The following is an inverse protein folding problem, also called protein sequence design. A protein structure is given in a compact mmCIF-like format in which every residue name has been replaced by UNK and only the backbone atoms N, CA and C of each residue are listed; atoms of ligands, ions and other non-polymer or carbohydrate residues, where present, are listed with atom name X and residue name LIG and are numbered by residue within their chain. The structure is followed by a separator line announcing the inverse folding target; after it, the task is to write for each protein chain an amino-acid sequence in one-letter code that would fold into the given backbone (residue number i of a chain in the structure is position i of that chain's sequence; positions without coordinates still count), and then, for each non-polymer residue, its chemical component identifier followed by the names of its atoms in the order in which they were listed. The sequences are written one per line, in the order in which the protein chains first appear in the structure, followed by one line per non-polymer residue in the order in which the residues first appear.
data_IF_329562264851
#
_entry.id   IF_329562264851
#
_cell.length_a   1.000
_cell.length_b   1.000
_cell.length_c   1.000
_cell.angle_alpha   90.00
_cell.angle_beta   90.00
_cell.angle_gamma   90.00
#
_symmetry.space_group_name_H-M   'P 1'
#
loop_
_entity.id
_entity.type
_entity.pdbx_description
1 polymer ?
#
# COMPACT_ATOMS: atom_id res chain seq x y z
N UNK A 1 -18.35 -7.85 -7.98
CA UNK A 1 -19.11 -7.60 -6.87
C UNK A 1 -19.89 -8.97 -7.03
N UNK A 2 -19.25 -10.04 -6.45
CA UNK A 2 -20.45 -11.22 -6.41
C UNK A 2 -21.47 -11.09 -5.44
N UNK A 3 -21.51 -10.09 -4.11
CA UNK A 3 -22.49 -10.18 -3.16
C UNK A 3 -23.66 -8.80 -3.53
N UNK A 4 -22.96 -7.75 -4.69
CA UNK A 4 -23.80 -6.69 -5.19
C UNK A 4 -23.66 -5.60 -4.00
N UNK A 5 -22.69 -5.65 -3.13
CA UNK A 5 -22.38 -5.01 -2.12
C UNK A 5 -22.45 -3.04 -2.93
N UNK A 6 -20.79 -3.89 -3.52
CA UNK A 6 -20.52 -2.00 -4.10
C UNK A 6 -21.75 -1.53 -5.66
N UNK A 7 -22.28 -2.46 -6.15
CA UNK A 7 -23.48 -1.86 -6.91
C UNK A 7 -24.46 -1.31 -6.22
N UNK A 8 -24.80 -1.88 -5.53
CA UNK A 8 -25.87 -1.20 -4.72
C UNK A 8 -25.50 0.07 -3.75
N UNK A 9 -24.35 0.17 -3.39
CA UNK A 9 -23.77 1.50 -2.58
C UNK A 9 -23.68 2.91 -4.22
N UNK A 10 -23.40 2.21 -5.02
CA UNK A 10 -23.56 3.00 -6.18
C UNK A 10 -24.58 3.19 -7.17
N UNK A 11 -25.61 2.81 -6.58
CA UNK A 11 -26.80 2.76 -7.16
C UNK A 11 -26.91 2.00 -8.91
N UNK A 12 -26.18 1.24 -9.15
CA UNK A 12 -26.18 0.38 -10.38
C UNK A 12 -27.25 -0.99 -10.27
N UNK A 13 -27.29 -1.26 -9.46
CA UNK A 13 -28.58 -2.75 -8.62
C UNK A 13 -29.15 -1.77 -8.43
N UNK A 14 -31.23 -2.52 -7.93
CA UNK A 14 -31.55 -2.31 -6.98
C UNK A 14 -31.43 -3.14 -5.34
N UNK A 15 -31.96 -2.35 -4.89
CA UNK A 15 -31.35 -2.78 -3.12
C UNK A 15 -32.22 -4.11 -3.04
N UNK A 16 -33.22 -4.44 -3.47
CA UNK A 16 -33.56 -5.96 -2.72
C UNK A 16 -32.80 -6.78 -4.12
N UNK A 17 -32.36 -6.59 -4.92
CA UNK A 17 -31.71 -7.42 -5.79
C UNK A 17 -30.92 -8.88 -5.25
N UNK A 18 -31.55 -10.32 -5.38
CA UNK A 18 -30.75 -10.69 -4.80
C UNK A 18 -30.06 -11.81 -5.69
N UNK A 19 -28.65 -11.77 -5.38
CA UNK A 19 -27.36 -12.24 -6.52
C UNK A 19 -27.40 -13.56 -6.66
N UNK A 20 -28.10 -14.22 -5.69
CA UNK A 20 -28.20 -15.95 -5.78
C UNK A 20 -29.68 -16.36 -6.40
N UNK A 21 -30.65 -15.31 -6.68
CA UNK A 21 -31.77 -15.84 -7.30
C UNK A 21 -32.04 -15.88 -9.11
N UNK A 22 -30.57 -15.45 -10.07
CA UNK A 22 -30.28 -15.15 -10.91
C UNK A 22 -29.97 -14.04 -11.67
N UNK A 23 -30.33 -13.91 -12.92
CA UNK A 23 -29.32 -12.70 -13.59
C UNK A 23 -30.00 -11.50 -12.74
N UNK A 24 -28.92 -10.14 -12.78
CA UNK A 24 -29.16 -9.18 -11.67
C UNK A 24 -29.12 -8.30 -12.92
N UNK A 25 -30.28 -7.35 -13.55
CA UNK A 25 -29.93 -6.29 -13.96
C UNK A 25 -29.09 -5.12 -13.64
N UNK A 26 -27.91 -4.33 -14.36
CA UNK A 26 -26.99 -3.77 -13.60
C UNK A 26 -27.03 -2.48 -14.29
N UNK A 27 -27.46 -0.67 -13.86
CA UNK A 27 -27.30 0.19 -14.59
C UNK A 27 -25.91 0.39 -14.91
N UNK A 28 -25.90 0.63 -16.22
CA UNK A 28 -24.18 1.18 -17.02
C UNK A 28 -24.37 2.88 -16.08
N UNK A 29 -23.13 3.18 -15.50
CA UNK A 29 -23.01 4.54 -15.01
C UNK A 29 -21.24 4.68 -14.86
N UNK A 30 -21.12 6.20 -15.27
CA UNK A 30 -19.70 6.22 -15.01
C UNK A 30 -19.86 7.06 -13.53
N UNK A 31 -19.48 6.87 -12.89
CA UNK A 31 -19.05 7.50 -11.26
C UNK A 31 -17.56 8.36 -10.92
N UNK A 32 -17.92 9.14 -10.96
CA UNK A 32 -16.77 9.89 -10.97
C UNK A 32 -16.51 10.72 -9.09
N UNK A 33 -15.61 9.97 -8.92
CA UNK A 33 -14.97 10.22 -6.89
C UNK A 33 -13.62 11.07 -7.14
N UNK A 34 -13.84 12.09 -6.07
CA UNK A 34 -13.02 12.59 -5.72
C UNK A 34 -11.67 11.63 -4.94
N UNK A 35 -10.73 12.96 -4.82
CA UNK A 35 -9.64 12.26 -3.60
C UNK A 35 -9.78 11.66 -2.42
N UNK A 36 -11.03 12.33 -1.91
CA UNK A 36 -11.62 11.88 -0.53
C UNK A 36 -12.46 11.03 -0.44
N UNK A 37 -12.41 9.90 -1.69
CA UNK A 37 -13.52 9.15 -1.82
C UNK A 37 -14.92 9.04 -1.91
N UNK A 38 -15.61 10.82 -2.12
CA UNK A 38 -16.55 11.40 -2.55
C UNK A 38 -17.01 11.13 -4.00
N UNK A 39 -18.55 10.46 -4.03
CA UNK A 39 -18.88 10.59 -5.38
C UNK A 39 -19.09 12.34 -5.67
N UNK A 40 -18.53 12.26 -7.05
CA UNK A 40 -18.84 13.90 -7.65
C UNK A 40 -20.14 13.97 -8.22
N UNK A 41 -20.28 13.10 -9.42
CA UNK A 41 -21.21 12.38 -10.35
C UNK A 41 -21.60 10.87 -10.97
N UNK A 42 -22.71 10.77 -10.43
CA UNK A 42 -23.15 9.21 -11.41
C UNK A 42 -23.48 10.04 -13.02
N UNK A 43 -23.33 9.29 -14.14
CA UNK A 43 -23.50 9.51 -15.67
C UNK A 43 -23.75 8.53 -16.08
N UNK A 44 -25.41 8.42 -16.06
CA UNK A 44 -25.29 6.45 -16.88
C UNK A 44 -24.79 7.05 -18.35
N UNK A 45 -25.05 5.40 -18.69
CA UNK A 45 -24.43 5.47 -20.46
C UNK A 45 -25.59 5.80 -21.03
N UNK A 46 -25.18 6.72 -22.31
CA UNK A 46 -26.30 7.01 -23.10
C UNK A 46 -25.57 6.07 -24.82
N UNK A 47 -27.17 6.03 -25.24
CA UNK A 47 -26.32 5.20 -26.47
C UNK A 47 -25.89 6.20 -27.62
N UNK A 48 -25.98 7.08 -27.76
CA UNK A 48 -25.22 8.24 -28.49
C UNK A 48 -24.20 8.18 -27.90
N UNK A 49 -23.36 7.99 -27.11
CA UNK A 49 -22.51 8.33 -26.23
C UNK A 49 -21.80 9.76 -25.39
N UNK A 50 -22.91 10.59 -25.74
CA UNK A 50 -22.80 12.02 -25.13
C UNK A 50 -22.26 12.18 -23.83
N UNK A 51 -22.86 11.00 -22.96
CA UNK A 51 -22.42 10.49 -20.86
C UNK A 51 -20.84 10.73 -21.12
N UNK A 52 -19.72 10.42 -22.21
CA UNK A 52 -18.53 10.34 -22.65
C UNK A 52 -17.80 12.22 -22.15
N UNK A 53 -18.76 12.73 -23.17
CA UNK A 53 -18.30 14.04 -23.23
C UNK A 53 -18.65 15.31 -22.03
N UNK A 54 -19.83 14.29 -21.59
CA UNK A 54 -20.03 14.84 -19.93
C UNK A 54 -19.04 14.28 -18.81
N UNK A 55 -18.58 13.75 -19.17
CA UNK A 55 -17.51 12.98 -18.37
C UNK A 55 -16.23 13.99 -18.07
N UNK A 56 -16.00 13.99 -19.44
CA UNK A 56 -14.59 14.82 -19.66
C UNK A 56 -14.77 15.91 -19.60
N UNK A 57 -15.78 17.05 -19.33
CA UNK A 57 -16.09 18.23 -19.06
C UNK A 57 -15.90 18.35 -17.24
N UNK A 58 -16.54 17.30 -17.07
CA UNK A 58 -16.68 17.32 -15.39
C UNK A 58 -14.87 17.08 -14.96
N UNK A 59 -14.51 16.22 -15.35
CA UNK A 59 -12.97 16.36 -15.26
C UNK A 59 -12.32 17.65 -15.93
N UNK A 60 -12.35 18.22 -16.50
CA UNK A 60 -11.56 19.35 -17.22
C UNK A 60 -11.57 20.21 -16.00
N UNK A 61 -12.90 20.46 -15.67
CA UNK A 61 -13.23 21.34 -14.58
C UNK A 61 -12.97 21.30 -13.06
N UNK A 62 -12.82 20.08 -12.42
CA UNK A 62 -12.20 19.50 -11.67
C UNK A 62 -10.76 20.75 -10.99
N UNK A 63 -10.74 21.19 -9.59
CA UNK A 63 -9.07 21.47 -9.36
C UNK A 63 -8.66 20.17 -9.54
N UNK A 64 -7.06 20.77 -9.83
CA UNK A 64 -5.67 19.90 -9.69
C UNK A 64 -6.35 18.85 -8.13
N UNK A 65 -5.98 17.36 -8.25
CA UNK A 65 -5.78 17.02 -7.16
C UNK A 65 -4.89 17.21 -5.75
N UNK A 66 -4.20 18.19 -6.01
CA UNK A 66 -3.28 18.72 -5.37
C UNK A 66 -3.95 19.94 -4.31
N UNK A 67 -4.39 20.13 -4.66
CA UNK A 67 -5.60 21.41 -4.54
C UNK A 67 -6.85 20.80 -4.19
N UNK A 68 -7.07 20.26 -3.80
CA UNK A 68 -8.74 19.32 -3.73
C UNK A 68 -9.19 19.95 -2.43
N UNK A 69 -10.38 20.94 -2.43
CA UNK A 69 -11.17 21.30 -1.12
C UNK A 69 -10.03 22.38 -0.49
N UNK A 70 -9.65 22.67 -1.38
CA UNK A 70 -8.33 24.16 -0.90
C UNK A 70 -7.25 23.49 -0.36
N UNK A 71 -6.68 22.10 0.37
CA UNK A 71 -6.18 21.39 1.08
C UNK A 71 -5.06 20.74 -0.29
N UNK A 72 -4.11 20.48 0.37
CA UNK A 72 -2.96 19.82 -0.44
C UNK A 72 -3.40 18.42 -0.09
N UNK A 73 -3.05 17.45 -1.13
CA UNK A 73 -3.41 16.03 -0.93
C UNK A 73 -2.38 15.21 0.09
N UNK A 74 -1.85 14.91 1.31
CA UNK A 74 -1.00 14.55 1.61
C UNK A 74 -0.90 13.01 1.19
N UNK A 75 0.39 12.76 0.81
CA UNK A 75 1.11 11.15 0.62
C UNK A 75 0.46 10.30 1.33
N UNK A 76 -0.05 8.75 1.40
CA UNK A 76 -0.94 8.02 1.79
C UNK A 76 0.25 7.28 3.25
N UNK A 77 0.91 8.17 3.77
CA UNK A 77 2.03 7.66 4.88
C UNK A 77 1.49 7.33 5.84
N UNK A 78 1.42 6.24 6.62
CA UNK A 78 0.68 5.66 7.91
C UNK A 78 2.73 5.57 8.75
N UNK A 79 2.01 6.53 9.96
CA UNK A 79 3.17 6.97 10.81
C UNK A 79 2.47 6.12 12.32
N UNK A 80 3.20 4.70 12.53
CA UNK A 80 2.77 4.29 13.75
C UNK A 80 3.95 4.21 14.83
N UNK A 81 3.76 5.13 16.08
CA UNK A 81 4.43 5.18 16.80
C UNK A 81 4.39 4.00 18.04
N UNK A 82 5.64 3.39 18.50
CA UNK A 82 5.27 2.60 19.69
C UNK A 82 5.47 1.19 19.29
N UNK A 83 5.59 0.56 18.27
CA UNK A 83 4.99 -0.25 17.11
C UNK A 83 5.60 -1.60 18.34
N UNK A 84 7.11 -1.52 18.56
CA UNK A 84 8.01 -2.26 19.47
C UNK A 84 8.24 -1.03 20.94
N UNK A 85 8.62 -2.19 21.79
CA UNK A 85 8.82 -1.71 23.19
C UNK A 85 10.62 -1.30 23.43
N UNK A 86 10.90 0.14 24.17
CA UNK A 86 12.27 0.30 23.89
C UNK A 86 13.48 -1.06 24.41
N UNK A 87 13.28 -1.75 25.37
CA UNK A 87 13.93 -2.99 25.44
C UNK A 87 13.78 -4.13 24.34
N UNK A 88 12.99 -4.36 23.58
CA UNK A 88 13.05 -5.31 22.08
C UNK A 88 13.95 -4.20 21.30
N UNK A 89 13.83 -3.42 21.04
CA UNK A 89 14.40 -2.42 20.38
C UNK A 89 16.07 -2.61 20.64
N UNK A 90 16.41 -2.45 21.84
CA UNK A 90 18.08 -2.55 22.23
C UNK A 90 18.05 -3.97 22.17
N UNK A 91 17.39 -5.24 22.25
CA UNK A 91 17.83 -6.16 22.16
C UNK A 91 18.14 -6.91 20.54
N UNK A 92 17.21 -6.39 19.72
CA UNK A 92 17.65 -6.31 18.25
C UNK A 92 18.99 -6.03 17.83
N UNK A 93 18.96 -4.24 18.05
CA UNK A 93 20.47 -3.74 18.18
C UNK A 93 21.27 -4.42 18.34
N UNK A 94 21.21 -5.07 19.93
CA UNK A 94 22.58 -5.62 20.09
C UNK A 94 22.56 -7.02 19.78
N UNK A 95 21.94 -7.74 18.95
CA UNK A 95 22.14 -8.97 18.42
C UNK A 95 23.08 -8.77 17.06
N UNK A 96 22.58 -7.25 16.57
CA UNK A 96 23.37 -6.65 15.03
C UNK A 96 24.76 -6.33 15.34
N UNK A 97 24.62 -5.64 16.49
CA UNK A 97 25.55 -5.47 16.97
C UNK A 97 27.28 -6.88 17.08
N UNK A 98 26.91 -7.87 18.18
CA UNK A 98 27.19 -8.78 18.49
C UNK A 98 27.90 -9.63 17.60
N UNK A 99 26.82 -9.73 16.23
CA UNK A 99 27.03 -10.59 15.07
C UNK A 99 27.28 -10.21 13.87
N UNK A 100 26.81 -8.97 13.07
CA UNK A 100 27.58 -8.02 12.43
C UNK A 100 25.92 -8.65 11.23
N UNK A 101 26.35 -7.70 10.35
CA UNK A 101 25.28 -7.78 9.30
C UNK A 101 26.08 -8.23 7.54
N UNK A 102 25.45 -9.12 6.92
CA UNK A 102 26.11 -8.91 5.76
C UNK A 102 25.77 -8.15 4.60
N UNK A 103 26.41 -7.67 3.36
CA UNK A 103 26.05 -6.76 2.71
C UNK A 103 24.48 -7.09 1.76
N UNK A 104 23.70 -6.05 1.88
CA UNK A 104 22.47 -6.18 1.42
C UNK A 104 22.30 -5.63 -0.02
N UNK A 105 22.23 -6.74 -0.62
CA UNK A 105 21.90 -6.32 -2.12
C UNK A 105 20.45 -5.78 -2.77
N UNK A 106 20.22 -5.75 -3.68
CA UNK A 106 18.99 -5.27 -4.39
C UNK A 106 18.18 -5.90 -5.31
N UNK A 107 16.81 -6.27 -6.03
CA UNK A 107 16.99 -6.81 -7.37
C UNK A 107 16.94 -5.69 -8.24
N UNK A 108 17.90 -6.44 -9.12
CA UNK A 108 17.36 -5.12 -10.82
C UNK A 108 16.88 -6.63 -11.90
N UNK A 109 16.25 -5.44 -12.50
CA UNK A 109 16.11 -6.56 -14.04
C UNK A 109 16.64 -6.08 -14.76
N UNK A 110 17.62 -7.30 -15.45
CA UNK A 110 18.65 -7.48 -16.33
C UNK A 110 18.27 -8.35 -17.91
N UNK A 111 18.13 -8.05 -18.64
CA UNK A 111 17.74 -8.97 -19.83
C UNK A 111 16.52 -9.76 -19.89
N UNK A 112 15.43 -9.33 -19.58
CA UNK A 112 14.34 -9.71 -19.12
C UNK A 112 14.66 -11.23 -17.62
N UNK A 113 15.17 -10.37 -16.67
CA UNK A 113 15.13 -11.34 -15.38
C UNK A 113 15.84 -10.58 -14.64
N UNK A 114 14.85 -10.64 -13.33
CA UNK A 114 15.29 -9.97 -12.48
C UNK A 114 15.84 -11.02 -11.36
N UNK A 115 17.52 -9.86 -11.07
CA UNK A 115 18.72 -10.78 -10.47
C UNK A 115 18.64 -9.81 -8.96
N UNK A 116 19.89 -10.47 -8.31
CA UNK A 116 20.43 -9.32 -6.98
C UNK A 116 21.77 -9.13 -7.98
N UNK A 117 21.74 -7.89 -7.43
CA UNK A 117 22.89 -7.27 -7.46
C UNK A 117 23.23 -6.56 -6.15
N UNK A 118 24.79 -6.68 -5.97
CA UNK A 118 25.01 -5.67 -5.21
C UNK A 118 26.24 -4.34 -5.65
N UNK A 119 25.63 -2.94 -5.42
CA UNK A 119 26.19 -1.56 -6.09
C UNK A 119 26.18 -0.80 -4.69
N UNK A 120 27.57 -0.84 -4.35
CA UNK A 120 27.14 0.31 -3.05
C UNK A 120 27.30 1.41 -3.72
N UNK A 121 27.17 2.06 -5.20
CA UNK A 121 26.87 3.57 -5.06
C UNK A 121 25.73 4.09 -5.42
N UNK A 122 24.58 2.35 -4.96
CA UNK A 122 23.42 2.77 -4.98
C UNK A 122 22.43 2.22 -3.73
N UNK A 123 23.16 1.08 -3.35
CA UNK A 123 22.72 0.66 -1.73
C UNK A 123 23.71 0.68 -0.82
N UNK A 124 24.01 0.85 -0.06
CA UNK A 124 25.14 0.58 1.22
C UNK A 124 24.16 0.47 2.51
N UNK A 125 24.22 -0.83 3.21
CA UNK A 125 23.22 -1.44 3.87
C UNK A 125 23.68 -2.86 4.01
N UNK A 126 24.05 -2.68 5.60
CA UNK A 126 24.45 -4.33 6.08
C UNK A 126 23.17 -4.77 6.83
N UNK A 127 22.52 -6.26 6.92
CA UNK A 127 21.56 -6.87 7.26
C UNK A 127 21.79 -8.07 7.91
N UNK A 128 21.05 -8.11 9.65
CA UNK A 128 21.47 -9.40 10.19
C UNK A 128 19.90 -10.12 9.83
N UNK A 129 20.18 -11.06 9.51
CA UNK A 129 18.29 -11.96 9.32
C UNK A 129 18.49 -12.69 11.22
N UNK A 130 17.01 -12.21 10.81
CA UNK A 130 16.23 -12.80 12.60
C UNK A 130 15.79 -14.69 12.29
N UNK A 131 16.95 -15.59 12.60
CA UNK A 131 16.68 -16.88 12.52
C UNK A 131 15.84 -17.32 13.83
N UNK A 132 15.88 -16.90 15.12
CA UNK A 132 15.16 -17.40 16.26
C UNK A 132 14.08 -17.72 16.23
N UNK A 133 13.44 -18.48 16.28
CA UNK A 133 11.70 -19.02 16.00
C UNK A 133 11.18 -17.98 16.96
N UNK A 134 11.03 -17.98 18.28
CA UNK A 134 10.48 -17.26 19.58
C UNK A 134 10.83 -15.76 19.14
N UNK A 135 11.83 -14.90 18.66
CA UNK A 135 11.94 -14.12 18.19
C UNK A 135 10.95 -13.86 17.34
N UNK A 136 11.11 -14.65 16.36
CA UNK A 136 10.50 -14.27 15.51
C UNK A 136 9.02 -14.21 15.51
N UNK A 137 8.65 -15.20 16.32
CA UNK A 137 6.71 -15.08 16.86
C UNK A 137 6.46 -13.96 17.11
N UNK A 138 7.36 -13.39 18.27
CA UNK A 138 7.13 -11.90 19.43
C UNK A 138 7.47 -11.29 18.27
N UNK A 139 8.06 -10.94 17.37
CA UNK A 139 7.94 -9.52 16.07
C UNK A 139 6.82 -9.72 15.44
N UNK A 140 6.15 -11.14 14.88
CA UNK A 140 5.22 -11.78 14.19
C UNK A 140 3.92 -10.89 15.38
N UNK A 141 3.90 -11.42 15.98
CA UNK A 141 2.46 -11.01 17.16
C UNK A 141 2.17 -9.53 17.19
N UNK A 142 3.57 -8.66 17.57
CA UNK A 142 3.53 -7.28 17.19
C UNK A 142 3.37 -6.86 15.83
N UNK A 143 3.36 -7.18 15.06
CA UNK A 143 2.97 -6.59 13.63
C UNK A 143 1.24 -7.17 13.37
N UNK A 144 1.12 -8.04 13.64
CA UNK A 144 -0.23 -8.89 13.59
C UNK A 144 -1.60 -8.11 14.58
N UNK A 145 -0.72 -7.47 15.72
CA UNK A 145 -2.06 -6.83 16.78
C UNK A 145 -1.48 -5.91 16.58
N UNK A 146 -0.45 -4.71 16.25
CA UNK A 146 -0.21 -3.30 15.80
C UNK A 146 0.05 -2.32 14.62
N UNK A 147 -0.01 -3.48 13.44
CA UNK A 147 0.31 -2.67 12.30
C UNK A 147 -0.53 -3.18 10.97
N UNK A 148 -1.13 -4.75 11.19
CA UNK A 148 -1.80 -4.98 10.04
C UNK A 148 -3.18 -4.46 9.94
N UNK A 149 -3.80 -4.45 11.40
CA UNK A 149 -5.18 -3.19 11.89
C UNK A 149 -5.00 -2.17 10.97
N UNK A 150 -3.82 -1.57 11.23
CA UNK A 150 -3.60 0.00 11.34
C UNK A 150 -3.76 0.32 9.80
N UNK A 151 -2.72 -0.83 8.96
CA UNK A 151 -2.53 -1.02 7.47
C UNK A 151 -4.01 -1.17 6.68
N UNK A 152 -4.91 -2.10 7.42
CA UNK A 152 -6.57 -1.84 6.94
C UNK A 152 -7.56 -1.26 6.99
N UNK A 153 -6.95 -0.32 7.99
CA UNK A 153 -8.21 0.89 8.12
C UNK A 153 -7.67 1.98 7.15
N UNK A 154 -6.53 2.36 7.35
CA UNK A 154 -6.07 3.55 6.64
C UNK A 154 -5.99 3.45 4.96
N UNK A 155 -5.49 2.52 4.77
CA UNK A 155 -4.91 1.91 3.18
C UNK A 155 -6.07 0.64 2.54
N UNK A 156 -7.00 0.36 3.04
CA UNK A 156 -7.82 -0.74 2.44
C UNK A 156 -7.22 -1.90 1.89
N UNK A 157 -6.47 -2.39 2.81
CA UNK A 157 -5.26 -3.02 2.45
C UNK A 157 -5.16 -4.41 3.42
N UNK A 158 -5.41 -5.81 2.89
CA UNK A 158 -5.23 -6.49 3.40
C UNK A 158 -4.01 -7.19 3.36
N UNK A 159 -3.12 -7.68 4.04
CA UNK A 159 -1.64 -7.99 4.50
C UNK A 159 -2.11 -9.38 4.64
N UNK A 160 -1.31 -10.09 4.03
CA UNK A 160 -1.75 -11.85 3.60
C UNK A 160 -0.06 -12.29 4.14
N UNK A 161 0.74 -12.32 3.80
CA UNK A 161 2.12 -12.37 4.90
C UNK A 161 3.63 -11.46 4.50
N UNK A 162 4.54 -11.51 5.37
CA UNK A 162 5.83 -10.45 5.30
C UNK A 162 6.64 -12.07 5.25
N UNK A 163 7.56 -11.24 4.56
CA UNK A 163 8.69 -11.70 3.57
C UNK A 163 10.27 -12.76 4.46
N UNK A 164 10.51 -11.44 5.36
CA UNK A 164 11.44 -11.78 6.50
C UNK A 164 11.74 -10.70 7.48
N UNK A 165 12.39 -11.09 8.28
CA UNK A 165 12.61 -10.06 9.79
C UNK A 165 14.28 -9.92 9.96
N UNK A 166 14.77 -8.62 9.32
CA UNK A 166 15.53 -7.89 9.74
C UNK A 166 16.18 -7.32 10.63
N UNK A 167 17.12 -6.76 11.14
CA UNK A 167 18.25 -5.90 11.44
C UNK A 167 19.01 -5.20 10.43
N UNK A 168 18.47 -4.23 10.20
CA UNK A 168 19.31 -3.48 8.78
C UNK A 168 20.00 -2.20 9.65
N UNK A 169 21.58 -2.15 8.87
CA UNK A 169 22.05 -0.30 9.55
C UNK A 169 22.32 0.20 8.32
N UNK A 170 22.33 1.25 8.38
CA UNK A 170 22.95 1.95 7.82
C UNK A 170 24.04 3.06 8.33
N UNK A 171 25.06 2.56 8.72
CA UNK A 171 26.28 3.16 9.20
C UNK A 171 26.41 4.30 8.87
N UNK A 172 26.59 5.41 9.83
CA UNK A 172 26.90 7.00 9.10
C UNK A 172 28.48 6.92 8.88
N UNK A 173 29.40 6.20 9.46
CA UNK A 173 30.37 5.99 8.72
C UNK A 173 30.88 5.06 7.49
N UNK A 174 30.25 4.06 7.02
CA UNK A 174 30.58 4.01 5.77
C UNK A 174 29.81 4.28 4.68
N UNK A 175 28.90 5.90 4.88
CA UNK A 175 28.34 6.74 3.75
C UNK A 175 26.99 5.76 3.56
N UNK A 176 26.24 5.05 4.80
CA UNK A 176 25.18 4.45 4.74
C UNK A 176 23.84 4.83 3.80
N UNK A 177 23.37 4.35 2.58
CA UNK A 177 22.00 4.78 1.99
C UNK A 177 21.58 3.74 1.12
N UNK A 178 20.40 4.38 0.59
CA UNK A 178 19.88 3.56 -0.07
C UNK A 178 19.12 4.44 -1.33
N UNK A 179 19.88 4.71 -2.43
CA UNK A 179 19.16 5.66 -3.56
C UNK A 179 17.56 5.51 -3.69
N UNK A 180 16.91 6.57 -4.32
CA UNK A 180 15.54 6.47 -4.59
C UNK A 180 15.10 5.42 -5.34
N UNK A 181 14.23 4.80 -5.23
CA UNK A 181 13.41 3.14 -5.89
C UNK A 181 12.05 3.31 -5.67
N UNK A 182 11.14 2.16 -6.50
CA UNK A 182 10.22 1.93 -6.36
C UNK A 182 10.61 0.29 -6.00
N UNK A 183 9.76 0.18 -4.62
CA UNK A 183 9.41 -0.97 -4.62
C UNK A 183 8.76 -1.97 -5.16
N UNK A 184 8.60 -3.04 -5.76
CA UNK A 184 7.88 -3.80 -6.69
C UNK A 184 7.22 -5.23 -5.91
#
# INVERSE_FOLDING_TARGET
DLDLTASRRYGVSDKDADPTGGPVALARQWVVIDPTMRVIAAIPFRKDRSDLAEVMRILDELPPPARFAGTEIMAPILCLPRVFEPELCRHLIGLYEAQGGRESGFMREIGGKTVGVTDPGFKRRKDYDIEDRDLFSALQGRFLRRVVPEIAKVHQFKVTRMERYIVSCYAAEDGGHFSAHRDN
#
